data_IF_606348185303
#
_entry.id   IF_606348185303
#
_cell.length_a   1.000
_cell.length_b   1.000
_cell.length_c   1.000
_cell.angle_alpha   90.00
_cell.angle_beta   90.00
_cell.angle_gamma   90.00
#
_symmetry.space_group_name_H-M   'P 1'
#
loop_
_entity.id
_entity.type
_entity.pdbx_description
1 polymer ?
#
# COMPACT_ATOMS: atom_id res chain seq x y z
N UNK A 1 -8.35 -4.67 -18.85
CA UNK A 1 -6.81 -5.83 -18.28
C UNK A 1 -6.72 -4.77 -16.50
N UNK A 2 -6.25 -6.49 -16.21
CA UNK A 2 -5.91 -6.41 -14.49
C UNK A 2 -4.86 -6.59 -14.74
N UNK A 3 -4.90 -4.94 -12.88
CA UNK A 3 -3.41 -4.94 -12.58
C UNK A 3 -3.08 -5.41 -11.31
N UNK A 4 -1.73 -6.04 -10.88
CA UNK A 4 -1.07 -6.08 -9.52
C UNK A 4 -0.46 -4.98 -9.20
N UNK A 5 -0.70 -4.99 -7.36
CA UNK A 5 0.21 -4.56 -6.48
C UNK A 5 0.69 -5.44 -5.71
N UNK A 6 1.96 -5.81 -5.80
CA UNK A 6 2.68 -6.38 -4.79
C UNK A 6 3.29 -5.21 -3.79
N UNK A 7 4.07 -5.51 -2.87
CA UNK A 7 4.61 -4.53 -2.00
C UNK A 7 6.18 -4.42 -2.38
N UNK A 8 6.87 -3.41 -3.42
CA UNK A 8 8.04 -3.51 -3.46
C UNK A 8 8.77 -3.03 -2.28
N UNK A 9 9.99 -3.06 -2.13
CA UNK A 9 11.04 -2.46 -1.32
C UNK A 9 11.05 -1.08 -1.50
N UNK A 10 10.69 -0.25 -0.42
CA UNK A 10 10.05 1.34 -0.14
C UNK A 10 11.91 2.00 0.17
N UNK A 11 12.94 1.16 1.14
CA UNK A 11 14.20 1.03 1.47
C UNK A 11 15.11 -0.02 1.98
N UNK A 12 15.98 0.19 1.71
CA UNK A 12 17.13 -0.90 1.89
C UNK A 12 16.88 -1.91 3.03
N UNK A 13 17.29 -2.93 2.58
CA UNK A 13 17.41 -4.48 3.81
C UNK A 13 15.47 -3.85 4.82
N UNK A 14 14.45 -3.32 3.99
CA UNK A 14 12.89 -3.95 4.32
C UNK A 14 12.75 -5.63 3.56
N UNK A 15 11.83 -5.71 4.90
CA UNK A 15 11.93 -7.39 4.76
C UNK A 15 9.93 -7.25 4.22
N UNK A 16 9.36 -6.38 4.95
CA UNK A 16 8.22 -6.12 4.60
C UNK A 16 7.31 -4.82 5.29
N UNK A 17 6.33 -4.75 5.68
CA UNK A 17 5.68 -3.40 6.15
C UNK A 17 4.08 -3.36 6.80
N UNK A 18 4.10 -2.80 7.89
CA UNK A 18 2.71 -3.02 8.73
C UNK A 18 1.88 -1.95 8.03
N UNK A 19 0.80 -2.23 7.73
CA UNK A 19 -0.23 -1.25 7.41
C UNK A 19 -0.91 -1.02 8.63
N UNK A 20 -0.80 0.54 8.41
CA UNK A 20 -1.15 1.64 9.29
C UNK A 20 -2.64 1.99 8.89
N UNK A 21 -2.88 2.33 7.81
CA UNK A 21 -4.46 2.71 7.64
C UNK A 21 -4.21 1.89 5.52
N UNK A 22 -6.20 1.99 5.54
CA UNK A 22 -6.55 1.98 4.36
C UNK A 22 -7.21 2.62 4.15
N UNK A 23 -7.45 3.54 2.77
CA UNK A 23 -7.99 4.57 2.02
C UNK A 23 -8.86 3.84 1.27
N UNK A 24 -9.13 2.73 0.88
CA UNK A 24 -9.77 2.44 -0.22
C UNK A 24 -10.71 0.79 0.37
N UNK A 25 -11.38 0.45 -0.10
CA UNK A 25 -12.07 -0.54 -0.34
C UNK A 25 -12.74 -1.12 -1.81
N UNK A 26 -13.01 -2.55 -1.48
CA UNK A 26 -13.06 -3.67 -3.14
C UNK A 26 -14.31 -2.73 -3.46
N UNK A 27 -14.02 -2.31 -4.59
CA UNK A 27 -15.41 -1.96 -5.38
C UNK A 27 -15.30 -0.04 -5.92
N UNK A 28 -14.36 0.18 -5.18
CA UNK A 28 -13.85 1.38 -4.90
C UNK A 28 -13.23 2.16 -7.05
N UNK A 29 -13.94 3.04 -7.28
CA UNK A 29 -13.49 3.71 -8.07
C UNK A 29 -12.47 4.58 -7.82
N UNK A 30 -10.86 4.75 -8.25
CA UNK A 30 -9.75 5.29 -7.34
C UNK A 30 -9.49 6.10 -8.84
N UNK A 31 -8.89 7.38 -8.41
CA UNK A 31 -8.32 8.76 -9.48
C UNK A 31 -7.55 8.62 -9.64
N UNK A 32 -6.83 9.21 -10.30
CA UNK A 32 -4.66 9.59 -9.92
C UNK A 32 -4.74 10.76 -8.32
N UNK A 33 -3.77 10.08 -8.30
CA UNK A 33 -3.29 11.04 -7.33
C UNK A 33 -3.81 10.33 -5.64
N UNK A 34 -5.47 8.98 -5.64
CA UNK A 34 -5.81 8.59 -4.57
C UNK A 34 -4.76 8.00 -3.85
N UNK A 35 -4.93 8.17 -2.52
CA UNK A 35 -4.13 7.41 -1.37
C UNK A 35 -5.09 6.05 -1.67
N UNK A 36 -3.78 4.97 -1.31
CA UNK A 36 -4.12 3.80 -1.29
C UNK A 36 -4.20 3.02 0.23
N UNK A 37 -2.64 3.21 0.83
CA UNK A 37 -2.30 2.37 2.14
C UNK A 37 -1.16 3.12 2.26
N UNK A 38 -1.34 3.91 4.04
CA UNK A 38 -0.43 4.37 4.90
C UNK A 38 0.33 2.88 5.71
N UNK A 39 2.01 3.01 5.07
CA UNK A 39 2.72 2.26 6.09
C UNK A 39 3.68 2.18 6.54
N UNK A 40 4.00 1.79 7.55
CA UNK A 40 5.06 1.62 8.79
C UNK A 40 6.21 0.36 8.49
N UNK A 41 7.68 0.94 8.33
CA UNK A 41 8.42 0.17 8.31
C UNK A 41 9.49 -0.09 9.34
N UNK A 42 9.60 -1.04 10.21
CA UNK A 42 10.91 -1.13 10.82
C UNK A 42 11.92 -1.43 10.72
N UNK A 43 13.15 -1.08 11.05
CA UNK A 43 14.80 -1.30 10.55
C UNK A 43 15.23 -1.76 11.62
N UNK A 44 14.64 -2.07 12.92
CA UNK A 44 15.22 -1.32 14.19
C UNK A 44 16.42 -3.49 14.34
N UNK A 45 15.61 -4.37 13.42
CA UNK A 45 16.67 -5.54 13.40
C UNK A 45 17.83 -5.71 12.50
N UNK A 46 17.49 -4.11 11.73
CA UNK A 46 18.87 -4.19 11.26
C UNK A 46 19.97 -2.93 10.90
N UNK A 47 19.20 -2.17 12.11
CA UNK A 47 20.03 -0.78 12.31
C UNK A 47 19.20 -0.17 13.63
N UNK A 48 19.84 -1.41 14.72
CA UNK A 48 19.83 -1.08 16.26
C UNK A 48 20.15 0.29 16.67
N UNK A 49 20.94 0.67 15.82
CA UNK A 49 21.87 2.34 16.40
C UNK A 49 21.78 3.10 15.57
N UNK A 50 20.65 3.52 14.66
CA UNK A 50 19.74 4.82 14.15
C UNK A 50 18.30 5.02 14.48
N UNK A 51 18.15 6.15 15.12
CA UNK A 51 16.95 6.57 15.57
C UNK A 51 16.23 7.75 14.61
N UNK A 52 14.81 7.66 14.50
CA UNK A 52 13.64 6.33 14.48
C UNK A 52 14.31 5.34 14.04
N UNK A 53 14.07 4.14 14.30
CA UNK A 53 14.13 2.72 13.49
C UNK A 53 12.97 2.55 12.49
N UNK A 54 11.88 3.08 12.96
CA UNK A 54 10.72 3.22 12.72
C UNK A 54 10.15 4.34 11.42
N UNK A 55 10.12 4.11 10.11
CA UNK A 55 9.56 5.27 8.93
C UNK A 55 8.04 4.52 8.41
N UNK A 56 7.55 5.57 7.62
CA UNK A 56 6.49 5.87 7.45
C UNK A 56 6.55 6.22 6.04
N UNK A 57 5.29 5.63 5.45
CA UNK A 57 5.04 5.83 3.96
C UNK A 57 3.86 5.79 3.17
N UNK A 58 3.50 6.49 1.88
CA UNK A 58 1.88 6.14 1.39
C UNK A 58 2.29 5.68 0.69
N UNK A 59 1.51 4.90 0.01
CA UNK A 59 1.36 5.05 -1.52
C UNK A 59 0.09 5.29 -2.37
N UNK A 60 0.01 5.93 -2.91
CA UNK A 60 -0.59 6.95 -3.90
C UNK A 60 -0.08 6.18 -5.50
N UNK A 61 -1.69 5.94 -5.73
CA UNK A 61 -1.70 5.57 -7.57
C UNK A 61 -1.39 7.00 -8.43
N UNK A 62 -1.27 6.16 -9.48
CA UNK A 62 -0.84 7.45 -10.22
C UNK A 62 -1.62 7.00 -11.81
N UNK A 63 -2.58 6.51 -11.99
CA UNK A 63 -3.24 6.14 -12.81
C UNK A 63 -4.45 5.72 -12.09
N UNK A 64 -5.95 6.00 -12.88
CA UNK A 64 -7.49 5.34 -12.61
C UNK A 64 -7.34 4.15 -12.63
N UNK A 65 -7.79 3.62 -11.17
CA UNK A 65 -7.97 1.89 -11.70
C UNK A 65 -9.49 1.46 -10.66
N UNK A 66 -10.16 0.63 -10.99
CA UNK A 66 -11.29 -0.03 -9.52
C UNK A 66 -10.36 -0.40 -8.82
N UNK A 67 -10.51 -0.53 -7.54
CA UNK A 67 -9.74 -1.75 -6.50
C UNK A 67 -10.92 -2.67 -6.98
N UNK A 68 -9.85 -4.19 -6.74
CA UNK A 68 -11.13 -5.40 -6.81
C UNK A 68 -10.80 -6.36 -5.49
N UNK A 69 -9.54 -5.77 -4.95
CA UNK A 69 -9.21 -6.75 -3.57
C UNK A 69 -8.00 -5.56 -3.26
N UNK A 70 -8.00 -6.17 -1.89
CA UNK A 70 -6.74 -5.38 -1.11
C UNK A 70 -6.63 -6.18 0.21
N UNK A 71 -5.54 -7.02 0.28
CA UNK A 71 -5.32 -7.80 1.47
C UNK A 71 -4.89 -7.12 2.55
N UNK A 72 -4.14 -6.16 2.47
CA UNK A 72 -4.26 -4.58 3.89
C UNK A 72 -5.42 -4.14 4.15
N UNK A 73 -5.00 -4.67 5.68
CA UNK A 73 -5.53 -4.15 6.56
C UNK A 73 -4.63 -3.71 7.87
N UNK A 74 -5.09 -2.43 8.66
CA UNK A 74 -4.83 -1.88 9.33
C UNK A 74 -4.27 -2.94 10.55
N UNK A 75 -2.82 -2.58 11.03
CA UNK A 75 -2.09 -3.78 11.73
C UNK A 75 -1.20 -5.12 10.88
N UNK A 76 -1.96 -5.50 9.71
CA UNK A 76 -1.04 -6.35 9.31
C UNK A 76 0.10 -6.04 8.54
N UNK A 77 1.28 -7.00 8.96
CA UNK A 77 1.87 -7.58 8.27
C UNK A 77 2.36 -7.98 6.64
N UNK A 78 2.82 -7.26 5.36
CA UNK A 78 2.87 -7.43 4.20
C UNK A 78 4.57 -7.64 3.82
N UNK A 79 5.09 -9.07 3.65
CA UNK A 79 6.22 -9.18 3.10
C UNK A 79 6.35 -8.43 1.90
N UNK A 80 7.64 -8.35 1.97
CA UNK A 80 8.07 -7.70 0.20
C UNK A 80 7.96 -8.82 -0.86
N UNK A 81 7.39 -7.90 -1.91
CA UNK A 81 6.91 -9.03 -3.32
C UNK A 81 5.82 -9.78 -3.10
N UNK A 82 5.45 -9.56 -2.01
CA UNK A 82 3.96 -9.81 -1.52
C UNK A 82 2.70 -9.16 -1.94
N UNK A 83 1.61 -9.92 -2.73
CA UNK A 83 0.41 -9.12 -2.91
C UNK A 83 0.00 -8.37 -1.90
N UNK A 84 -0.33 -7.26 -2.66
CA UNK A 84 -1.08 -6.30 -1.41
C UNK A 84 -2.68 -5.94 -1.95
N UNK A 85 -3.13 -5.26 -3.72
CA UNK A 85 -3.87 -5.16 -4.04
C UNK A 85 -4.53 -5.38 -5.45
N UNK A 86 -5.13 -5.83 -5.61
CA UNK A 86 -5.71 -5.92 -7.72
C UNK A 86 -6.54 -4.94 -8.03
N UNK A 87 -6.19 -4.61 -9.23
CA UNK A 87 -7.30 -3.48 -10.18
C UNK A 87 -7.69 -3.92 -11.15
N UNK A 88 -8.59 -3.26 -11.42
CA UNK A 88 -8.72 -3.46 -12.91
C UNK A 88 -9.06 -2.17 -13.44
N UNK A 89 -9.30 -2.30 -15.11
CA UNK A 89 -9.39 -0.85 -15.70
C UNK A 89 -11.00 -0.50 -15.85
N UNK A 90 -11.79 -1.87 -15.93
CA UNK A 90 -13.45 -1.64 -15.69
C UNK A 90 -14.03 -1.79 -14.67
N UNK A 91 -14.90 -1.91 -14.31
CA UNK A 91 -15.73 -1.76 -12.53
C UNK A 91 -15.44 -4.08 -12.67
N UNK A 92 -16.26 -3.77 -13.99
CA UNK A 92 -17.01 -5.79 -14.08
C UNK A 92 -16.25 -6.61 -14.71
N UNK A 93 -14.77 -6.44 -14.78
CA UNK A 93 -13.48 -6.96 -15.71
C UNK A 93 -13.82 -8.82 -14.93
N UNK A 94 -13.73 -9.62 -15.26
CA UNK A 94 -13.31 -11.03 -14.93
C UNK A 94 -12.04 -10.68 -13.97
N UNK A 95 -11.62 -11.88 -12.94
CA UNK A 95 -10.34 -11.45 -12.15
C UNK A 95 -10.04 -12.87 -12.82
N UNK A 96 -10.09 -14.08 -13.24
CA UNK A 96 -9.89 -15.14 -13.78
C UNK A 96 -8.57 -14.73 -14.63
N UNK A 97 -8.55 -13.67 -15.44
CA UNK A 97 -7.06 -13.72 -16.02
C UNK A 97 -5.39 -13.03 -15.29
N UNK A 98 -4.65 -12.95 -15.84
CA UNK A 98 -3.75 -13.36 -15.03
C UNK A 98 -3.09 -11.64 -14.93
N UNK A 99 -2.90 -10.77 -14.23
CA UNK A 99 -2.90 -9.62 -14.38
C UNK A 99 -1.44 -9.04 -14.95
N UNK A 100 -2.02 -8.22 -16.02
CA UNK A 100 -1.39 -7.72 -17.50
C UNK A 100 0.15 -6.88 -17.11
N UNK A 101 -0.44 -6.62 -16.02
CA UNK A 101 1.11 -5.65 -15.39
C UNK A 101 0.82 -4.90 -13.97
N UNK A 102 2.00 -4.62 -13.37
CA UNK A 102 2.06 -3.67 -12.37
C UNK A 102 1.04 -2.41 -12.29
N UNK A 103 0.28 -1.88 -11.60
CA UNK A 103 -0.29 -0.95 -11.07
C UNK A 103 0.86 0.39 -10.65
N UNK A 104 0.55 1.55 -11.40
CA UNK A 104 1.83 2.47 -11.35
C UNK A 104 1.02 3.32 -10.26
N UNK A 105 2.24 2.82 -8.97
CA UNK A 105 2.05 3.89 -7.95
C UNK A 105 3.48 4.38 -7.63
N UNK A 106 3.21 5.75 -6.52
CA UNK A 106 4.51 6.08 -6.31
C UNK A 106 4.27 6.41 -4.28
N UNK A 107 5.36 6.33 -3.65
CA UNK A 107 5.58 6.30 -2.54
C UNK A 107 6.13 7.73 -1.77
N UNK A 108 5.52 8.14 -0.88
CA UNK A 108 5.95 9.16 -0.35
C UNK A 108 5.93 8.72 1.34
N UNK A 109 7.26 9.27 1.69
CA UNK A 109 7.47 9.49 3.05
C UNK A 109 6.88 10.32 3.75
N UNK A 110 6.66 10.04 4.72
CA UNK A 110 5.22 10.33 5.82
C UNK A 110 6.51 11.30 7.15
N UNK A 111 6.22 12.16 7.52
CA UNK A 111 6.83 12.73 8.80
C UNK A 111 5.99 12.38 9.92
N UNK A 112 6.07 11.36 10.96
CA UNK A 112 5.51 10.93 11.86
C UNK A 112 4.92 12.05 12.56
N UNK A 113 3.33 12.17 12.87
CA UNK A 113 2.87 12.84 14.01
C UNK A 113 1.46 12.16 14.41
N UNK A 114 1.80 12.24 16.08
CA UNK A 114 0.63 11.65 17.08
C UNK A 114 -0.27 11.83 16.69
N UNK A 115 -0.80 12.69 15.69
CA UNK A 115 -2.47 13.03 15.85
C UNK A 115 -2.85 12.51 14.04
N UNK A 116 -1.93 11.91 13.24
CA UNK A 116 -1.72 11.93 12.07
C UNK A 116 -2.75 10.60 11.36
N UNK A 117 -2.86 9.78 12.38
CA UNK A 117 -3.51 8.35 11.79
C UNK A 117 -5.20 8.48 12.36
N UNK A 118 -5.29 9.48 12.87
CA UNK A 118 -7.27 9.56 13.28
C UNK A 118 -8.42 9.59 13.15
N UNK A 119 -7.75 8.63 12.22
CA UNK A 119 -9.11 7.87 11.35
C UNK A 119 -10.02 6.89 11.73
N UNK A 120 -10.40 6.74 13.04
CA UNK A 120 -11.44 6.09 13.40
C UNK A 120 -12.51 6.34 12.96
N UNK A 121 -13.02 5.78 11.85
CA UNK A 121 -14.14 5.22 11.35
C UNK A 121 -15.00 4.88 13.07
N UNK A 122 -16.07 6.12 13.66
CA UNK A 122 -17.16 5.54 14.46
C UNK A 122 -18.40 4.76 13.52
#
# INVERSE_FOLDING_TARGET
>A
MIYELKLSAIVPQMTGATTQCCYAAPGDALKMGSKLVDLSVDLSSAFAQECPPVSYYRIVLREPAFLRAITAKPGDFTAVDAPLALFSSTPDEPLDEAPARPVRVTVAGIMHHDAMWSGQQE
#
